data_IF_500167854469
#
_entry.id   IF_500167854469
#
_cell.length_a   1.000
_cell.length_b   1.000
_cell.length_c   1.000
_cell.angle_alpha   90.00
_cell.angle_beta   90.00
_cell.angle_gamma   90.00
#
_symmetry.space_group_name_H-M   'P 1'
#
loop_
_entity.id
_entity.type
_entity.pdbx_description
1 polymer ?
#
# COMPACT_ATOMS: atom_id res chain seq x y z
N UNK A 1 3.57 17.83 5.07
CA UNK A 1 4.49 16.25 5.43
C UNK A 1 5.00 15.38 4.05
N UNK A 2 6.20 15.05 4.22
CA UNK A 2 6.74 14.52 2.76
C UNK A 2 6.76 12.90 3.28
N UNK A 3 6.31 12.53 2.15
CA UNK A 3 5.82 10.76 2.38
C UNK A 3 6.03 9.63 0.82
N UNK A 4 6.64 8.77 1.16
CA UNK A 4 7.53 7.62 -0.31
C UNK A 4 6.81 6.86 0.19
N UNK A 5 6.04 5.99 -0.98
CA UNK A 5 5.55 5.27 -1.01
C UNK A 5 5.97 3.68 -1.49
N UNK A 6 6.74 2.97 -0.35
CA UNK A 6 8.08 2.24 -0.53
C UNK A 6 7.56 0.78 -0.74
N UNK A 7 6.12 0.35 -0.75
CA UNK A 7 5.56 -1.27 -1.00
C UNK A 7 4.32 -1.01 -1.65
N UNK A 8 4.48 -1.78 -2.45
CA UNK A 8 2.88 -2.13 -3.39
C UNK A 8 1.77 -2.47 -2.80
N UNK A 9 0.88 -1.74 -3.20
CA UNK A 9 -0.66 -2.04 -2.75
C UNK A 9 -1.13 -3.87 -3.76
N UNK A 10 -0.11 -4.05 -4.04
CA UNK A 10 -1.01 -5.54 -4.83
C UNK A 10 -1.32 -6.30 -3.91
N UNK A 11 -2.01 -7.17 -4.00
CA UNK A 11 -2.60 -7.71 -2.87
C UNK A 11 -3.23 -7.39 -1.70
N UNK A 12 -3.62 -5.87 -1.42
CA UNK A 12 -4.20 -5.34 -0.61
C UNK A 12 -5.83 -4.82 -1.01
N UNK A 13 -6.75 -4.38 -0.27
CA UNK A 13 -7.67 -4.51 -0.12
C UNK A 13 -8.24 -2.84 -1.73
N UNK A 14 -9.27 -3.13 -1.89
CA UNK A 14 -9.74 -1.64 -2.98
C UNK A 14 -9.40 -0.62 -2.50
N UNK A 15 -10.26 -0.28 -1.35
CA UNK A 15 -9.74 0.69 -0.09
C UNK A 15 -8.76 1.34 -0.36
N UNK A 16 -7.75 0.77 -0.04
CA UNK A 16 -6.41 0.90 0.42
C UNK A 16 -5.35 1.69 -0.93
N UNK A 17 -6.25 0.85 -2.43
CA UNK A 17 -5.52 1.43 -3.47
C UNK A 17 -5.68 2.64 -4.24
N UNK A 18 -7.28 2.80 -3.83
CA UNK A 18 -7.49 3.76 -3.75
C UNK A 18 -7.47 5.22 -2.87
N UNK A 19 -7.18 4.77 -1.79
CA UNK A 19 -6.52 5.67 -0.37
C UNK A 19 -4.87 6.29 -1.08
N UNK A 20 -4.22 5.40 -1.83
CA UNK A 20 -2.60 5.73 -2.58
C UNK A 20 -2.92 6.60 -3.62
N UNK A 21 -3.47 6.04 -4.67
CA UNK A 21 -4.08 7.05 -5.57
C UNK A 21 -4.54 8.16 -5.26
N UNK A 22 -5.72 8.41 -4.51
CA UNK A 22 -5.63 9.79 -4.00
C UNK A 22 -4.85 10.27 -3.48
N UNK A 23 -4.17 10.09 -2.45
CA UNK A 23 -2.64 10.58 -2.29
C UNK A 23 -1.87 11.16 -3.29
N UNK A 24 -2.02 10.68 -4.44
CA UNK A 24 -1.28 11.14 -5.94
C UNK A 24 -0.12 10.00 -6.02
N UNK A 25 -0.11 8.81 -5.07
CA UNK A 25 1.04 8.14 -5.53
C UNK A 25 0.80 7.36 -6.38
N UNK A 26 1.64 7.29 -8.27
CA UNK A 26 1.71 6.94 -9.84
C UNK A 26 2.51 5.60 -9.68
N UNK A 27 3.96 5.53 -8.85
CA UNK A 27 5.11 4.40 -9.16
C UNK A 27 5.44 4.28 -7.68
N UNK A 28 6.17 3.28 -7.70
CA UNK A 28 6.55 3.07 -6.43
C UNK A 28 8.01 3.61 -6.87
N UNK A 29 8.23 4.13 -4.93
CA UNK A 29 9.63 5.10 -4.47
C UNK A 29 9.49 6.31 -5.16
N UNK A 30 8.31 6.76 -5.38
CA UNK A 30 7.62 8.27 -5.56
C UNK A 30 7.80 9.03 -4.47
N UNK A 31 8.12 9.65 -3.89
CA UNK A 31 8.33 11.06 -2.78
C UNK A 31 7.49 12.17 -3.44
N UNK A 32 6.43 12.15 -2.11
CA UNK A 32 5.54 13.74 -2.56
C UNK A 32 5.45 14.20 -1.01
N UNK A 33 5.34 15.94 -1.57
CA UNK A 33 4.98 16.70 -0.82
C UNK A 33 3.38 16.76 -0.41
N UNK A 34 2.73 16.06 1.15
CA UNK A 34 1.35 16.28 1.01
C UNK A 34 1.15 17.46 2.24
N UNK A 35 0.26 17.65 1.78
CA UNK A 35 -0.80 18.83 3.01
C UNK A 35 -1.15 18.65 4.10
N UNK A 36 -0.54 18.67 5.26
CA UNK A 36 -0.83 18.49 7.04
C UNK A 36 -2.20 18.65 7.40
N UNK A 37 -2.69 17.57 7.40
CA UNK A 37 -4.16 17.84 7.06
C UNK A 37 -4.45 16.64 8.01
N UNK A 38 -5.66 16.54 8.95
CA UNK A 38 -6.03 15.55 9.64
C UNK A 38 -6.60 14.75 8.76
N UNK A 39 -7.21 15.01 7.78
CA UNK A 39 -7.66 13.80 6.58
C UNK A 39 -6.36 12.71 6.24
N UNK A 40 -5.18 14.17 5.38
CA UNK A 40 -4.19 13.36 5.23
C UNK A 40 -3.19 12.42 6.19
N UNK A 41 -4.00 12.67 7.15
CA UNK A 41 -3.09 12.06 8.59
C UNK A 41 -3.56 10.88 8.81
N UNK A 42 -4.91 10.81 8.83
CA UNK A 42 -6.08 10.12 8.71
C UNK A 42 -5.82 8.80 7.85
N UNK A 43 -5.78 9.30 6.52
CA UNK A 43 -4.93 8.05 5.23
C UNK A 43 -3.78 7.56 5.16
N UNK A 44 -2.91 8.59 5.42
CA UNK A 44 -1.01 7.94 5.64
C UNK A 44 -1.34 6.95 7.13
N UNK A 45 -2.41 6.86 7.90
CA UNK A 45 -2.49 6.13 9.03
C UNK A 45 -2.79 4.75 8.24
N UNK A 46 -3.89 5.20 7.73
CA UNK A 46 -4.67 3.52 7.39
C UNK A 46 -3.56 3.37 6.35
N UNK A 47 -2.38 3.46 5.34
CA UNK A 47 -1.15 2.60 4.73
C UNK A 47 -0.26 2.69 5.38
N UNK A 48 0.13 3.32 6.39
CA UNK A 48 1.50 3.15 7.02
C UNK A 48 2.24 1.87 7.12
N UNK A 49 2.13 1.01 6.86
CA UNK A 49 2.69 -0.56 6.27
C UNK A 49 3.32 -0.56 4.53
N UNK A 50 2.53 0.38 4.47
CA UNK A 50 3.05 1.00 2.67
C UNK A 50 4.15 2.26 2.30
N UNK A 51 3.75 2.91 3.30
CA UNK A 51 4.52 4.36 2.88
C UNK A 51 5.02 5.14 4.06
N UNK A 52 6.08 5.40 4.12
CA UNK A 52 7.21 5.62 4.72
C UNK A 52 7.39 7.32 4.93
N UNK A 53 6.94 7.75 5.83
CA UNK A 53 7.16 9.33 6.20
C UNK A 53 8.03 9.84 6.64
N UNK A 54 8.69 11.06 6.19
CA UNK A 54 10.02 11.89 6.57
C UNK A 54 9.42 12.16 8.02
N UNK A 55 10.51 11.56 8.92
CA UNK A 55 10.34 11.61 10.51
C UNK A 55 9.53 10.39 10.99
N UNK A 56 9.26 9.75 10.71
CA UNK A 56 8.45 8.58 11.28
C UNK A 56 9.12 7.72 10.76
N UNK A 57 9.78 6.81 11.86
CA UNK A 57 10.38 5.06 11.16
C UNK A 57 9.14 4.60 10.89
N UNK A 58 9.44 3.66 9.86
CA UNK A 58 8.94 2.98 8.76
C UNK A 58 9.20 1.96 9.11
N UNK A 59 8.24 1.49 9.98
CA UNK A 59 8.17 0.03 10.22
C UNK A 59 7.81 -1.09 9.50
N UNK A 60 8.20 -2.31 8.69
CA UNK A 60 7.41 -3.15 8.38
C UNK A 60 6.48 -4.46 9.43
N UNK A 61 5.32 -4.63 9.16
CA UNK A 61 4.46 -5.39 9.88
C UNK A 61 4.93 -6.66 9.96
N UNK A 62 5.44 -7.24 10.51
CA UNK A 62 5.62 -8.80 10.06
C UNK A 62 4.72 -9.62 8.97
N UNK A 63 3.25 -9.49 9.25
CA UNK A 63 2.19 -9.90 8.33
C UNK A 63 1.62 -8.62 8.50
N UNK A 64 1.19 -8.40 7.25
CA UNK A 64 0.33 -7.52 7.44
C UNK A 64 -1.29 -7.58 6.85
N UNK A 65 -1.63 -7.52 8.28
CA UNK A 65 -3.45 -7.60 8.77
C UNK A 65 -4.69 -7.66 7.23
N UNK A 66 -4.00 -6.47 6.41
CA UNK A 66 -4.72 -6.07 5.21
C UNK A 66 -4.76 -7.09 3.92
N UNK A 67 -3.70 -8.11 4.10
CA UNK A 67 -3.40 -8.81 2.45
C UNK A 67 -4.54 -9.91 2.96
N UNK A 68 -5.00 -9.61 1.52
CA UNK A 68 -6.06 -11.01 1.49
C UNK A 68 -5.13 -11.70 0.58
N UNK A 69 -5.59 -12.88 1.15
CA UNK A 69 -5.31 -14.29 1.08
C UNK A 69 -6.28 -14.67 -0.81
N UNK A 70 -5.48 -14.98 -1.54
CA UNK A 70 -6.15 -15.61 -2.88
C UNK A 70 -5.77 -16.80 -2.37
N UNK A 71 -6.97 -17.35 -2.69
CA UNK A 71 -7.09 -19.23 -2.31
C UNK A 71 -6.18 -19.27 -4.10
N UNK A 72 -5.19 -20.40 -3.73
CA UNK A 72 -4.25 -21.02 -4.93
C UNK A 72 -5.67 -21.77 -5.94
N UNK A 73 -5.13 -21.17 -6.62
CA UNK A 73 -5.89 -21.71 -8.57
C UNK A 73 -5.90 -23.10 -8.40
N UNK A 74 -6.89 -24.06 -8.42
CA UNK A 74 -6.98 -25.59 -8.06
C UNK A 74 -7.24 -25.81 -9.74
N UNK A 75 -7.26 -24.49 -10.79
CA UNK A 75 -6.94 -25.07 -12.08
C UNK A 75 -5.56 -25.87 -12.40
N UNK A 76 -6.25 -27.21 -12.51
CA UNK A 76 -5.06 -28.13 -12.99
C UNK A 76 -4.25 -27.33 -14.86
N UNK A 77 -3.54 -27.17 -14.60
CA UNK A 77 -2.84 -27.18 -15.79
C UNK A 77 -3.09 -28.70 -16.82
N UNK A 78 -4.09 -28.32 -17.07
CA UNK A 78 -3.96 -29.55 -18.51
C UNK A 78 -2.89 -28.92 -19.62
N UNK A 79 -2.06 -29.24 -19.11
CA UNK A 79 -0.60 -29.28 -20.35
C UNK A 79 -1.32 -29.97 -20.94
N UNK A 80 -1.89 -29.81 -22.59
CA UNK A 80 -2.28 -30.57 -23.84
C UNK A 80 -0.98 -31.87 -24.21
N UNK A 81 -1.82 -32.87 -24.38
CA UNK A 81 -0.76 -33.89 -25.03
C UNK A 81 -0.65 -33.59 -26.43
#
# INVERSE_FOLDING_TARGET
MRATWRKSSIGYSEEMKATIRSLGFRKLNQTRDLPDTDAVRGMLRKVDFMVAVEGEAWEQPRRARYKIPRARSTKKHSRGR
#
